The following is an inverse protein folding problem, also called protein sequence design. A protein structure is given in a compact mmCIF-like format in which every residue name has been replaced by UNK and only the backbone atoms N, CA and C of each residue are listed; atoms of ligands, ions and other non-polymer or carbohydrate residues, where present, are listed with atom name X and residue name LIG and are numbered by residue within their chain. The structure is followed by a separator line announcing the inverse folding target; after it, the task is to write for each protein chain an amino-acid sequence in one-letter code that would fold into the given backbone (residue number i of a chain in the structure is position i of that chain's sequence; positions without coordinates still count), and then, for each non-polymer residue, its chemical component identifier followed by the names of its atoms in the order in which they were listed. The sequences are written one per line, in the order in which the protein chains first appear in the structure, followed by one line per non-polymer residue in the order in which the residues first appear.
data_IF_056879024302
#
_entry.id   IF_056879024302
#
_cell.length_a   1.000
_cell.length_b   1.000
_cell.length_c   1.000
_cell.angle_alpha   90.00
_cell.angle_beta   90.00
_cell.angle_gamma   90.00
#
_symmetry.space_group_name_H-M   'P 1'
#
loop_
_entity.id
_entity.type
_entity.pdbx_description
1 polymer ?
#
# COMPACT_ATOMS: atom_id res chain seq x y z
N UNK A 1 9.36 -18.79 9.55
CA UNK A 1 7.96 -17.87 9.37
C UNK A 1 6.63 -18.99 9.37
N UNK A 2 5.33 -19.10 9.26
CA UNK A 2 3.87 -19.92 9.12
C UNK A 2 3.64 -19.57 7.35
N UNK A 3 4.02 -20.43 6.55
CA UNK A 3 2.91 -20.06 5.15
C UNK A 3 1.04 -20.06 5.90
N UNK A 4 0.67 -19.04 5.48
CA UNK A 4 -0.87 -19.18 5.76
C UNK A 4 -1.48 -19.36 4.32
N UNK A 5 -2.66 -19.57 3.85
CA UNK A 5 -3.24 -19.75 2.55
C UNK A 5 -3.88 -18.31 2.56
N UNK A 6 -4.26 -17.04 1.54
CA UNK A 6 -4.23 -15.93 1.98
C UNK A 6 -6.37 -16.03 2.43
N UNK A 7 -6.36 -14.78 3.21
CA UNK A 7 -8.11 -14.96 3.45
C UNK A 7 -8.62 -14.33 2.10
N UNK A 8 -9.73 -14.87 1.77
CA UNK A 8 -10.33 -14.30 0.35
C UNK A 8 -11.40 -13.32 1.19
N UNK A 9 -11.20 -11.73 0.64
CA UNK A 9 -12.05 -10.76 1.11
C UNK A 9 -13.21 -10.68 0.43
N UNK A 10 -14.34 -10.40 1.38
CA UNK A 10 -15.54 -10.02 1.30
C UNK A 10 -15.96 -8.78 0.83
N UNK A 11 -16.42 -8.77 -0.47
CA UNK A 11 -17.32 -7.64 -0.98
C UNK A 11 -17.66 -6.37 0.07
N UNK A 12 -18.28 -7.05 1.15
CA UNK A 12 -18.87 -5.65 2.12
C UNK A 12 -17.37 -5.36 2.94
N UNK A 13 -16.13 -5.98 3.31
CA UNK A 13 -15.23 -5.74 3.65
C UNK A 13 -14.29 -4.76 2.44
N UNK A 14 -14.48 -5.38 1.30
CA UNK A 14 -13.43 -4.00 0.47
C UNK A 14 -14.95 -2.49 0.16
N UNK A 15 -15.82 -2.56 0.22
CA UNK A 15 -16.69 -1.46 0.25
C UNK A 15 -16.52 -0.80 1.80
N UNK A 16 -15.63 -1.27 2.45
CA UNK A 16 -15.45 0.12 3.96
C UNK A 16 -14.74 1.19 3.58
N UNK A 17 -13.78 1.31 2.38
CA UNK A 17 -13.42 2.56 1.39
C UNK A 17 -14.05 2.57 0.24
N UNK A 18 -14.06 1.53 -0.71
CA UNK A 18 -15.08 1.36 -2.02
C UNK A 18 -16.30 1.92 -1.91
N UNK A 19 -16.93 2.65 -2.95
CA UNK A 19 -18.17 2.46 -2.73
C UNK A 19 -18.94 1.42 -3.53
N UNK A 20 -20.29 1.33 -3.40
CA UNK A 20 -20.98 0.34 -3.32
C UNK A 20 -21.38 -0.04 -4.50
N UNK A 21 -21.61 1.07 -5.38
CA UNK A 21 -21.37 0.87 -6.77
C UNK A 21 -20.35 0.26 -7.90
N UNK A 22 -19.07 0.63 -7.35
CA UNK A 22 -18.20 0.65 -7.88
C UNK A 22 -17.82 -0.78 -7.90
N UNK A 23 -18.44 -1.36 -6.65
CA UNK A 23 -17.95 -2.89 -6.13
C UNK A 23 -18.67 -3.86 -6.39
N UNK A 24 -19.62 -3.32 -6.57
CA UNK A 24 -20.88 -4.46 -7.40
C UNK A 24 -20.64 -4.43 -8.74
N UNK A 25 -20.43 -3.08 -9.72
CA UNK A 25 -20.12 -3.19 -11.20
C UNK A 25 -18.66 -4.41 -10.87
N UNK A 26 -17.89 -4.52 -10.08
CA UNK A 26 -16.55 -5.01 -10.32
C UNK A 26 -17.10 -6.80 -10.25
N UNK A 27 -17.93 -6.74 -8.86
CA UNK A 27 -18.48 -8.66 -8.72
C UNK A 27 -18.88 -8.51 -9.82
N UNK A 28 -20.35 -7.95 -10.54
CA UNK A 28 -21.56 -8.26 -11.34
C UNK A 28 -19.99 -8.60 -12.74
N UNK A 29 -19.46 -8.01 -13.05
CA UNK A 29 -18.29 -8.11 -14.01
C UNK A 29 -17.86 -9.33 -14.45
N UNK A 30 -17.48 -10.18 -12.92
CA UNK A 30 -16.62 -11.31 -12.82
C UNK A 30 -17.75 -12.65 -12.96
N UNK A 31 -19.02 -12.03 -13.13
CA UNK A 31 -20.26 -13.21 -13.21
C UNK A 31 -20.56 -13.43 -14.14
N UNK A 32 -20.29 -12.22 -14.90
CA UNK A 32 -20.86 -12.03 -16.29
C UNK A 32 -20.00 -10.89 -17.50
N UNK A 33 -18.82 -11.27 -17.74
CA UNK A 33 -18.05 -10.82 -18.08
C UNK A 33 -18.72 -9.97 -19.71
N UNK A 34 -18.93 -11.31 -20.29
CA UNK A 34 -19.55 -10.83 -22.05
C UNK A 34 -20.91 -9.70 -21.72
N UNK A 35 -21.51 -9.44 -20.79
CA UNK A 35 -22.61 -8.47 -20.83
C UNK A 35 -22.20 -7.36 -20.29
N UNK A 36 -21.61 -6.95 -19.35
CA UNK A 36 -21.17 -6.23 -18.95
C UNK A 36 -19.50 -5.40 -19.60
N UNK A 37 -18.85 -5.75 -19.98
CA UNK A 37 -17.83 -5.28 -21.26
C UNK A 37 -18.75 -4.85 -22.00
N UNK A 38 -19.95 -4.65 -22.66
CA UNK A 38 -20.64 -4.09 -23.44
C UNK A 38 -21.20 -2.46 -22.86
N UNK A 39 -20.98 -2.05 -21.76
CA UNK A 39 -21.57 -1.28 -20.97
C UNK A 39 -20.83 -0.37 -20.84
N UNK A 40 -20.49 0.19 -22.27
CA UNK A 40 -18.51 1.53 -22.13
C UNK A 40 -18.98 3.23 -21.20
N UNK A 41 -20.45 2.89 -20.90
CA UNK A 41 -20.46 4.35 -19.80
C UNK A 41 -19.79 3.88 -18.38
N UNK A 42 -20.42 2.74 -17.90
CA UNK A 42 -20.23 2.42 -16.53
C UNK A 42 -17.91 2.20 -16.55
N UNK A 43 -17.63 1.70 -17.60
CA UNK A 43 -16.37 1.09 -17.90
C UNK A 43 -15.60 2.25 -17.75
N UNK A 44 -16.04 3.37 -18.34
CA UNK A 44 -15.25 4.96 -18.62
C UNK A 44 -15.57 5.33 -17.22
N UNK A 45 -16.63 5.15 -16.85
CA UNK A 45 -17.07 5.86 -15.34
C UNK A 45 -15.85 5.29 -14.71
N UNK A 46 -15.43 3.91 -14.50
CA UNK A 46 -14.68 3.94 -13.57
C UNK A 46 -13.46 3.22 -13.74
N UNK A 47 -12.98 3.89 -14.98
CA UNK A 47 -11.73 3.70 -15.84
C UNK A 47 -11.24 2.58 -16.02
N UNK A 48 -12.22 1.57 -16.49
CA UNK A 48 -11.89 0.32 -16.90
C UNK A 48 -11.58 -0.10 -18.39
N UNK A 49 -11.54 1.34 -19.05
CA UNK A 49 -11.14 1.08 -20.37
C UNK A 49 -10.02 1.82 -20.67
N UNK A 50 -9.10 2.39 -19.60
CA UNK A 50 -7.63 3.02 -19.76
C UNK A 50 -6.83 1.77 -20.13
N UNK A 51 -5.88 2.15 -20.58
CA UNK A 51 -4.68 1.19 -20.53
C UNK A 51 -3.94 0.72 -19.99
N UNK A 52 -4.20 1.23 -18.58
CA UNK A 52 -3.41 0.00 -17.59
C UNK A 52 -4.33 -0.35 -16.58
N UNK A 53 -6.03 -0.09 -16.96
CA UNK A 53 -7.00 -1.02 -16.26
C UNK A 53 -7.81 -1.77 -16.69
N UNK A 54 -7.37 -2.66 -17.77
CA UNK A 54 -8.38 -3.34 -18.12
C UNK A 54 -8.91 -4.69 -17.58
N UNK A 55 -9.78 -4.99 -18.01
CA UNK A 55 -10.98 -6.24 -17.47
C UNK A 55 -10.65 -7.39 -17.54
N UNK A 56 -10.26 -8.12 -17.23
CA UNK A 56 -10.00 -9.89 -17.82
C UNK A 56 -10.93 -10.86 -17.12
N UNK A 57 -10.79 -12.00 -17.15
CA UNK A 57 -11.66 -12.80 -16.56
C UNK A 57 -11.07 -13.22 -14.82
N UNK A 58 -11.57 -13.21 -14.39
CA UNK A 58 -10.89 -13.53 -12.58
C UNK A 58 -10.49 -12.33 -12.29
N UNK A 59 -10.72 -11.48 -12.39
CA UNK A 59 -10.36 -9.83 -12.00
C UNK A 59 -10.84 -9.44 -10.56
N UNK A 60 -11.78 -10.15 -10.31
CA UNK A 60 -12.44 -9.83 -9.12
C UNK A 60 -11.85 -10.92 -8.21
N UNK A 61 -11.76 -12.26 -8.08
CA UNK A 61 -11.09 -12.92 -7.30
C UNK A 61 -9.32 -12.93 -7.47
N UNK A 62 -9.10 -12.07 -8.15
CA UNK A 62 -7.44 -11.74 -7.83
C UNK A 62 -7.68 -10.23 -7.04
N UNK A 63 -8.97 -9.26 -7.11
CA UNK A 63 -8.68 -8.50 -6.02
C UNK A 63 -9.29 -9.02 -4.70
N UNK A 64 -9.81 -9.82 -4.55
CA UNK A 64 -10.27 -10.78 -2.89
C UNK A 64 -9.25 -11.22 -2.46
N UNK A 65 -8.36 -12.20 -3.64
CA UNK A 65 -7.20 -12.80 -2.84
C UNK A 65 -6.16 -12.08 -2.64
N UNK A 66 -5.93 -10.77 -3.02
CA UNK A 66 -4.84 -9.85 -2.65
C UNK A 66 -5.00 -8.89 -1.55
N UNK A 67 -5.74 -9.50 -0.61
CA UNK A 67 -6.17 -8.14 0.59
C UNK A 67 -5.24 -7.98 1.59
N UNK A 68 -5.05 -7.08 2.16
CA UNK A 68 -3.95 -6.65 3.25
C UNK A 68 -5.19 -7.28 4.57
N UNK A 69 -6.42 -7.15 4.57
CA UNK A 69 -7.72 -7.26 5.49
C UNK A 69 -7.19 -8.69 6.52
N UNK A 70 -6.91 -10.15 5.69
CA UNK A 70 -6.18 -10.63 6.44
C UNK A 70 -5.49 -10.86 6.99
N UNK A 71 -4.19 -10.17 6.75
CA UNK A 71 -3.32 -9.84 7.58
C UNK A 71 -3.22 -8.98 8.91
N UNK A 72 -4.42 -8.01 8.20
CA UNK A 72 -4.73 -6.95 10.05
C UNK A 72 -5.54 -7.66 10.96
N UNK A 73 -6.66 -8.83 10.31
CA UNK A 73 -7.27 -9.33 11.07
C UNK A 73 -6.12 -10.70 11.77
N UNK A 74 -5.32 -10.80 11.22
CA UNK A 74 -4.52 -11.94 12.21
C UNK A 74 -3.58 -10.69 12.96
N UNK A 75 -3.02 -9.60 12.84
CA UNK A 75 -2.72 -9.20 13.95
C UNK A 75 -3.45 -8.73 14.97
N UNK A 76 -4.47 -8.03 14.42
CA UNK A 76 -5.85 -7.61 15.93
C UNK A 76 -5.94 -8.83 16.46
N UNK A 77 -5.91 -9.80 15.94
CA UNK A 77 -6.63 -11.42 16.72
C UNK A 77 -5.34 -11.50 17.85
N UNK A 78 -4.11 -10.98 17.86
CA UNK A 78 -2.99 -12.03 18.15
C UNK A 78 -2.09 -12.74 17.83
N UNK A 79 -2.71 -13.45 16.43
CA UNK A 79 -2.04 -14.73 16.11
C UNK A 79 -0.74 -14.67 15.61
N UNK A 80 -0.37 -13.66 15.47
CA UNK A 80 1.17 -13.30 14.68
C UNK A 80 1.71 -11.87 15.20
N UNK A 81 2.66 -11.69 15.33
CA UNK A 81 3.55 -10.05 15.34
C UNK A 81 3.47 -9.77 14.47
N UNK A 82 4.13 -10.17 13.74
CA UNK A 82 3.97 -9.92 12.01
C UNK A 82 3.35 -10.82 10.77
N UNK A 83 3.22 -9.51 9.65
CA UNK A 83 2.50 -10.40 8.98
C UNK A 83 2.97 -10.15 7.34
N UNK A 84 3.23 -10.83 6.67
CA UNK A 84 3.93 -10.35 5.02
C UNK A 84 2.90 -10.98 4.18
N UNK A 85 2.24 -9.96 3.26
CA UNK A 85 1.46 -10.36 1.84
C UNK A 85 2.11 -9.19 0.96
N UNK A 86 2.69 -10.40 0.20
CA UNK A 86 3.54 -9.57 -0.75
C UNK A 86 2.61 -9.40 -2.06
N UNK A 87 1.28 -10.22 -2.44
CA UNK A 87 0.31 -10.04 -3.17
C UNK A 87 -0.53 -8.64 -2.93
N UNK A 88 0.08 -8.04 -1.31
CA UNK A 88 -0.99 -6.40 -1.71
C UNK A 88 0.14 -5.48 -2.36
N UNK A 89 -0.40 -4.47 -1.44
CA UNK A 89 0.53 -2.81 -2.04
C UNK A 89 0.05 -2.40 -3.37
N UNK A 90 -1.37 -2.89 -3.65
CA UNK A 90 -1.83 -2.12 -4.86
C UNK A 90 -2.74 -0.47 -4.53
N UNK A 91 -1.87 0.73 -4.31
CA UNK A 91 -2.57 1.74 -3.85
C UNK A 91 -2.69 2.56 -4.37
N UNK A 92 -3.02 2.34 -5.72
CA UNK A 92 -3.27 2.96 -7.06
C UNK A 92 -5.18 3.39 -7.42
N UNK A 93 -5.47 2.44 -6.44
CA UNK A 93 -7.04 2.45 -7.08
C UNK A 93 -7.55 3.55 -5.56
N UNK A 94 -8.48 4.17 -6.37
CA UNK A 94 -9.79 4.90 -5.83
C UNK A 94 -10.45 4.55 -5.11
N UNK A 95 -11.51 5.31 -4.40
CA UNK A 95 -13.16 4.80 -3.53
C UNK A 95 -13.78 4.62 -5.01
N UNK A 96 -14.20 5.41 -6.43
CA UNK A 96 -15.03 4.88 -7.14
C UNK A 96 -14.41 4.35 -8.65
N UNK A 97 -12.99 4.13 -8.59
CA UNK A 97 -12.36 4.22 -10.05
C UNK A 97 -10.65 3.29 -9.64
N UNK A 98 -10.71 3.04 -10.87
CA UNK A 98 -9.65 1.73 -10.63
C UNK A 98 -8.66 2.48 -11.58
N UNK A 99 -7.20 2.28 -10.91
CA UNK A 99 -6.22 3.21 -11.60
C UNK A 99 -4.53 2.53 -11.39
N UNK A 100 -3.76 2.88 -12.88
CA UNK A 100 -2.23 2.14 -12.73
C UNK A 100 -2.23 0.71 -12.14
N UNK A 101 -2.87 -0.26 -12.70
CA UNK A 101 -2.93 -1.78 -12.59
C UNK A 101 -4.07 -1.59 -11.07
N UNK A 102 -3.90 -1.04 -10.63
CA UNK A 102 -4.71 -1.02 -9.27
C UNK A 102 -6.43 -1.02 -9.51
N UNK A 103 -7.26 -2.35 -8.67
CA UNK A 103 -9.13 -2.40 -8.75
C UNK A 103 -9.42 -1.75 -7.55
N UNK A 104 -8.75 -2.75 -6.35
CA UNK A 104 -9.08 -2.44 -5.14
C UNK A 104 -7.89 -2.00 -4.47
N UNK A 105 -8.41 -0.93 -3.55
CA UNK A 105 -7.22 -0.37 -2.82
C UNK A 105 -7.61 -1.42 -1.19
N UNK A 106 -6.58 -2.46 -1.13
CA UNK A 106 -7.02 -3.19 -0.09
C UNK A 106 -6.20 -2.76 1.09
N UNK A 107 -4.95 -1.78 0.86
CA UNK A 107 -4.06 -1.25 1.94
C UNK A 107 -5.47 -0.45 2.89
N UNK A 108 -5.78 0.39 2.43
CA UNK A 108 -6.98 0.89 3.03
C UNK A 108 -7.32 0.00 3.85
N UNK A 109 -8.71 -0.38 3.27
CA UNK A 109 -9.43 -1.33 4.07
C UNK A 109 -8.93 -2.34 4.63
N UNK A 110 -7.80 -2.83 4.76
CA UNK A 110 -6.61 -3.48 6.55
C UNK A 110 -6.43 -2.29 7.28
N UNK A 111 -6.23 -0.95 6.88
CA UNK A 111 -5.84 -0.11 8.20
C UNK A 111 -7.06 0.05 8.46
N UNK A 112 -8.26 0.35 7.79
CA UNK A 112 -9.65 0.12 8.74
C UNK A 112 -10.00 -0.78 9.47
N UNK A 113 -9.27 -2.14 9.31
CA UNK A 113 -9.48 -3.31 10.34
C UNK A 113 -8.41 -3.25 11.32
N UNK A 114 -7.25 -2.60 11.08
CA UNK A 114 -6.34 -2.17 12.23
C UNK A 114 -6.79 -1.50 13.11
N UNK A 115 -7.47 -0.75 12.81
CA UNK A 115 -8.07 0.41 13.29
C UNK A 115 -9.48 -0.17 14.95
N UNK A 116 -9.95 -1.24 14.18
CA UNK A 116 -10.78 -2.05 15.26
C UNK A 116 -10.17 -2.28 15.93
N UNK A 117 -8.91 -2.47 16.38
CA UNK A 117 -8.18 -3.01 17.96
C UNK A 117 -7.41 -2.11 17.82
N UNK A 118 -5.97 -1.09 17.20
CA UNK A 118 -5.41 -0.09 17.58
C UNK A 118 -6.19 1.07 17.57
N UNK A 119 -6.18 1.65 18.53
CA UNK A 119 -6.63 3.26 18.62
C UNK A 119 -6.07 4.12 17.86
N UNK A 120 -5.13 3.91 17.15
CA UNK A 120 -4.54 5.21 16.47
C UNK A 120 -3.05 4.60 15.32
N UNK A 121 -2.94 4.80 14.12
CA UNK A 121 -1.82 4.15 12.87
C UNK A 121 -1.43 5.54 12.80
N UNK A 122 -0.23 6.19 13.14
CA UNK A 122 0.57 6.76 12.55
C UNK A 122 0.90 6.78 10.94
N UNK A 123 0.69 7.21 9.92
CA UNK A 123 0.75 7.32 8.78
C UNK A 123 1.55 8.65 7.95
N UNK A 124 2.68 8.32 7.73
CA UNK A 124 3.86 9.86 7.09
C UNK A 124 4.13 9.66 6.00
N UNK A 125 3.12 10.29 5.02
CA UNK A 125 2.81 10.27 3.58
C UNK A 125 4.62 11.01 3.52
N UNK A 126 5.16 10.74 2.24
CA UNK A 126 6.27 12.06 2.40
C UNK A 126 5.93 12.71 0.63
N UNK A 127 5.44 13.95 1.66
CA UNK A 127 4.48 14.86 0.92
C UNK A 127 5.38 16.20 1.19
N UNK A 128 5.18 17.37 0.87
CA UNK A 128 5.45 18.93 0.81
C UNK A 128 4.10 19.66 0.46
N UNK A 129 4.08 20.81 1.71
CA UNK A 129 2.96 21.59 1.50
C UNK A 129 3.77 22.69 0.54
N UNK A 130 2.75 22.63 -0.75
CA UNK A 130 2.98 23.82 -1.58
C UNK A 130 1.91 24.66 -1.83
N UNK A 131 1.87 26.27 -1.92
CA UNK A 131 1.55 27.33 -2.65
C UNK A 131 0.78 26.69 -3.48
N UNK A 132 -0.90 26.93 -3.86
CA UNK A 132 -1.46 26.66 -5.33
C UNK A 132 -1.03 28.03 -6.02
N UNK A 133 -0.02 27.12 -7.34
CA UNK A 133 -0.18 28.27 -8.45
C UNK A 133 -1.21 29.43 -8.67
N UNK A 134 -1.95 28.83 -9.01
CA UNK A 134 -3.50 29.26 -9.99
C UNK A 134 -4.77 28.99 -8.65
N UNK A 135 -5.67 29.78 -8.91
CA UNK A 135 -7.28 29.54 -8.27
C UNK A 135 -7.96 28.43 -9.24
N UNK A 136 -8.94 27.83 -8.72
CA UNK A 136 -9.95 26.76 -9.28
C UNK A 136 -11.38 27.44 -8.50
N UNK A 137 -12.54 26.67 -9.41
CA UNK A 137 -13.57 27.09 -8.26
C UNK A 137 -13.69 25.89 -6.98
N UNK A 138 -12.54 25.31 -6.60
CA UNK A 138 -12.85 24.83 -5.59
C UNK A 138 -11.27 25.39 -4.29
N UNK A 139 -10.99 26.67 -4.67
CA UNK A 139 -9.91 27.28 -3.93
C UNK A 139 -9.15 28.17 -4.58
N UNK A 140 -8.50 29.37 -4.09
CA UNK A 140 -8.01 30.74 -3.83
C UNK A 140 -6.62 29.97 -4.36
N UNK A 141 -5.73 30.67 -5.31
CA UNK A 141 -4.32 31.07 -5.35
C UNK A 141 -3.38 31.11 -4.01
N UNK A 142 -2.47 30.50 -3.90
CA UNK A 142 -1.33 31.04 -2.51
C UNK A 142 -1.98 29.89 -1.78
N UNK A 143 -3.17 29.04 -1.43
CA UNK A 143 -3.55 27.94 -0.62
C UNK A 143 -2.69 26.88 -0.68
N UNK A 144 -2.19 26.49 1.01
CA UNK A 144 -1.28 25.55 0.46
C UNK A 144 -1.97 23.77 0.32
N UNK A 145 -0.84 23.34 -0.61
CA UNK A 145 -1.70 22.02 -1.20
C UNK A 145 -0.23 21.11 -0.87
N UNK A 146 -1.31 19.80 -0.41
CA UNK A 146 -0.19 18.61 0.19
C UNK A 146 0.06 17.95 -1.45
N UNK A 147 1.76 17.80 -1.79
CA UNK A 147 1.86 17.41 -2.91
C UNK A 147 2.86 16.12 -2.70
N UNK A 148 2.74 15.50 -3.55
CA UNK A 148 3.94 14.03 -3.20
C UNK A 148 5.14 14.91 -3.53
N UNK A 149 6.15 14.52 -2.93
CA UNK A 149 7.71 14.65 -3.20
C UNK A 149 7.76 13.29 -4.37
N UNK A 150 7.96 13.84 -5.30
CA UNK A 150 8.80 13.18 -6.82
C UNK A 150 9.92 12.12 -6.50
N UNK A 151 10.96 13.12 -6.05
CA UNK A 151 11.90 12.22 -6.28
C UNK A 151 12.76 11.93 -5.25
N UNK A 152 12.04 10.50 -4.32
CA UNK A 152 12.95 10.43 -2.66
C UNK A 152 14.23 10.49 -3.11
N UNK A 153 15.24 11.03 -1.94
CA UNK A 153 16.68 10.53 -1.96
C UNK A 153 16.68 10.13 -1.07
N UNK A 154 17.74 9.91 -0.67
CA UNK A 154 18.41 9.34 1.06
C UNK A 154 18.07 10.52 1.91
N UNK A 155 18.36 11.78 1.88
CA UNK A 155 18.39 12.70 2.59
C UNK A 155 16.51 12.85 2.75
N UNK A 156 15.69 12.88 1.90
CA UNK A 156 14.09 13.04 2.32
C UNK A 156 14.25 11.96 3.44
N UNK A 157 14.41 11.05 2.97
CA UNK A 157 14.21 9.64 3.54
C UNK A 157 14.93 10.07 5.33
N UNK A 158 15.71 10.50 5.41
CA UNK A 158 16.60 10.32 6.48
C UNK A 158 15.84 11.76 7.20
N UNK A 159 14.91 13.00 6.89
CA UNK A 159 14.23 14.12 7.52
C UNK A 159 13.20 13.28 7.79
N UNK A 160 12.59 12.56 7.06
CA UNK A 160 11.26 12.14 7.63
C UNK A 160 11.14 10.73 8.22
N UNK A 161 12.26 10.08 8.47
CA UNK A 161 12.68 9.27 10.09
C UNK A 161 12.95 10.09 11.07
N UNK A 162 13.85 11.34 10.73
CA UNK A 162 13.91 11.92 12.32
C UNK A 162 12.73 13.08 12.64
N UNK A 163 12.52 13.46 11.68
CA UNK A 163 11.75 14.88 11.90
C UNK A 163 10.07 14.26 12.33
N UNK A 164 9.23 13.09 11.70
CA UNK A 164 8.28 12.30 11.71
C UNK A 164 8.27 11.18 12.89
N UNK A 165 9.40 9.97 12.09
CA UNK A 165 8.87 8.47 12.52
C UNK A 165 9.80 8.97 13.90
N UNK A 166 10.64 9.09 14.29
CA UNK A 166 11.55 9.26 15.86
C UNK A 166 10.40 10.03 16.79
N UNK A 167 10.30 11.28 16.71
CA UNK A 167 9.06 11.64 17.69
C UNK A 167 8.03 11.25 18.06
N UNK A 168 6.87 10.27 16.82
CA UNK A 168 6.33 9.08 17.10
C UNK A 168 6.01 8.35 17.96
N UNK A 169 7.51 7.52 17.61
CA UNK A 169 7.71 6.33 18.40
C UNK A 169 8.13 6.85 20.16
N UNK A 170 9.29 7.69 20.03
CA UNK A 170 9.41 8.19 21.59
C UNK A 170 7.92 8.47 22.05
N UNK A 171 7.29 9.66 21.63
CA UNK A 171 5.47 10.06 22.37
C UNK A 171 5.01 8.70 22.94
N UNK A 172 4.77 7.72 21.94
CA UNK A 172 3.81 6.41 21.81
C UNK A 172 4.73 5.10 22.36
N UNK A 173 5.68 4.80 22.67
CA UNK A 173 6.67 3.93 22.72
C UNK A 173 6.26 3.26 24.51
N UNK A 174 5.58 2.00 24.64
CA UNK A 174 5.27 1.29 26.25
C UNK A 174 6.80 2.00 27.05
N UNK A 175 5.82 2.66 27.91
CA UNK A 175 6.79 3.00 29.08
C UNK A 175 7.13 1.76 30.08
N UNK A 176 8.55 1.34 30.06
CA UNK A 176 9.43 0.60 31.14
C UNK A 176 10.47 -0.25 30.06
N UNK A 177 9.77 -0.68 28.49
CA UNK A 177 10.07 -1.14 27.46
C UNK A 177 12.33 -1.08 27.98
N UNK A 178 12.69 -2.05 28.28
CA UNK A 178 14.51 -2.55 27.94
C UNK A 178 14.88 -2.93 27.05
N UNK A 179 15.80 -2.13 26.62
CA UNK A 179 16.75 -2.78 24.58
C UNK A 179 16.11 -1.88 23.79
N UNK A 180 16.97 -2.24 22.48
CA UNK A 180 17.12 -1.60 21.55
C UNK A 180 15.68 -1.90 20.60
N UNK A 181 15.15 -0.60 20.11
CA UNK A 181 13.99 -0.63 19.02
C UNK A 181 14.42 -0.50 18.35
N UNK A 182 14.61 -1.41 16.93
CA UNK A 182 14.87 -1.56 15.68
C UNK A 182 13.48 -0.68 14.87
N UNK A 183 14.01 0.09 14.28
CA UNK A 183 13.48 0.28 12.75
C UNK A 183 14.16 -0.02 11.56
N UNK A 184 13.45 -1.05 10.91
CA UNK A 184 13.80 -2.00 10.23
C UNK A 184 13.10 -1.36 8.69
N UNK A 185 14.27 -1.40 7.43
CA UNK A 185 14.07 -0.97 6.21
C UNK A 185 14.11 -2.14 5.59
N UNK A 186 13.49 -2.09 4.03
CA UNK A 186 14.30 -2.75 2.92
C UNK A 186 15.67 -2.95 2.20
N UNK A 187 15.61 -3.94 1.53
CA UNK A 187 17.02 -3.53 1.04
C UNK A 187 17.16 -2.54 -0.27
N UNK A 188 15.79 -1.58 -1.07
CA UNK A 188 15.67 -1.15 -1.90
C UNK A 188 16.24 0.62 -1.63
N UNK A 189 17.14 1.09 -2.69
CA UNK A 189 17.13 2.09 -2.19
C UNK A 189 16.28 3.33 -2.75
N UNK A 190 15.98 4.41 -2.05
CA UNK A 190 17.01 5.10 -1.04
C UNK A 190 16.97 4.96 0.08
N UNK A 191 18.03 4.42 1.03
CA UNK A 191 17.51 4.26 2.51
C UNK A 191 18.94 4.96 3.01
N UNK A 192 18.67 4.92 4.09
CA UNK A 192 19.80 5.03 5.45
C UNK A 192 20.73 4.68 5.74
N UNK A 193 22.06 4.72 6.20
CA UNK A 193 22.80 3.00 6.37
C UNK A 193 22.77 3.48 7.83
N UNK A 194 23.21 2.37 8.72
CA UNK A 194 23.08 2.28 10.03
C UNK A 194 23.92 2.99 10.71
N UNK A 195 24.93 3.51 10.14
CA UNK A 195 25.90 4.76 10.18
C UNK A 195 25.26 5.95 9.81
N UNK A 196 24.51 6.12 9.58
CA UNK A 196 23.57 7.61 9.70
C UNK A 196 23.67 9.03 10.87
N UNK A 197 25.09 9.56 10.92
CA UNK A 197 25.46 10.43 11.80
C UNK A 197 23.85 11.72 12.27
N UNK A 198 23.26 12.02 11.22
CA UNK A 198 22.07 12.38 11.65
C UNK A 198 21.25 12.28 12.39
N UNK A 199 20.14 10.68 11.71
CA UNK A 199 20.33 10.01 12.58
C UNK A 199 20.33 9.40 14.07
N UNK A 200 21.33 9.07 14.31
CA UNK A 200 21.77 8.52 15.42
C UNK A 200 21.93 9.53 16.51
N UNK A 201 22.61 10.68 15.88
CA UNK A 201 22.37 11.64 16.85
C UNK A 201 21.29 12.05 17.25
N UNK A 202 20.22 11.87 16.68
CA UNK A 202 19.08 12.39 17.44
C UNK A 202 18.21 11.01 18.25
N UNK A 203 18.41 9.20 17.42
CA UNK A 203 17.64 8.46 17.79
C UNK A 203 18.26 8.22 19.54
N UNK A 204 19.44 8.73 19.28
CA UNK A 204 19.91 8.42 21.23
C UNK A 204 19.94 10.13 22.06
N UNK A 205 18.80 10.90 21.49
CA UNK A 205 18.67 12.15 22.17
C UNK A 205 18.14 12.04 23.53
N UNK A 206 17.11 10.62 23.57
CA UNK A 206 16.60 10.53 24.85
C UNK A 206 16.91 8.95 25.49
N UNK A 207 16.53 8.97 26.37
CA UNK A 207 16.53 7.07 26.96
C UNK A 207 16.04 6.18 26.30
N UNK A 208 15.97 6.41 25.11
CA UNK A 208 15.50 5.40 23.89
C UNK A 208 16.77 4.90 23.29
N UNK A 209 16.94 3.71 23.08
CA UNK A 209 17.96 3.09 22.03
C UNK A 209 17.28 3.04 20.75
N UNK A 210 17.04 3.83 19.56
CA UNK A 210 16.53 3.56 18.30
C UNK A 210 18.11 3.10 17.50
N UNK A 211 17.77 2.09 16.65
CA UNK A 211 18.45 1.80 15.71
C UNK A 211 17.81 0.85 14.35
N UNK A 212 18.43 1.36 13.06
CA UNK A 212 18.13 1.20 11.90
C UNK A 212 19.10 -0.45 11.75
N UNK A 213 17.63 -1.08 11.26
CA UNK A 213 18.53 -2.59 10.44
C UNK A 213 17.84 -2.48 8.92
N UNK A 214 18.86 -3.40 8.38
CA UNK A 214 18.03 -3.75 6.88
C UNK A 214 18.04 -5.21 6.81
N UNK A 215 17.00 -5.57 6.45
CA UNK A 215 16.46 -6.91 6.10
C UNK A 215 17.37 -7.67 5.43
N UNK A 216 17.96 -8.90 6.38
CA UNK A 216 18.63 -9.75 6.09
C UNK A 216 18.97 -10.83 4.64
N UNK A 217 20.10 -10.66 3.47
CA UNK A 217 19.96 -11.39 2.12
C UNK A 217 19.72 -12.70 2.65
N UNK A 218 18.76 -12.73 1.84
CA UNK A 218 18.24 -13.96 2.03
C UNK A 218 17.59 -14.84 3.39
N UNK A 219 16.44 -14.03 3.76
CA UNK A 219 15.88 -14.67 4.71
C UNK A 219 14.69 -15.58 4.09
N UNK A 220 15.19 -16.63 4.64
CA UNK A 220 14.80 -18.41 3.37
C UNK A 220 13.30 -18.12 4.03
N UNK A 221 12.65 -17.37 5.07
CA UNK A 221 11.26 -16.93 5.03
C UNK A 221 10.35 -15.80 4.01
N UNK A 222 11.17 -15.09 3.35
CA UNK A 222 11.01 -14.11 2.79
C UNK A 222 11.44 -13.99 0.71
N UNK A 223 11.74 -15.39 0.45
CA UNK A 223 12.34 -15.17 -0.89
C UNK A 223 11.42 -16.33 -1.91
N UNK A 224 10.30 -15.77 -1.68
CA UNK A 224 8.94 -16.05 -2.48
C UNK A 224 9.23 -15.08 -3.61
N UNK A 225 10.03 -15.23 -4.25
CA UNK A 225 9.99 -14.57 -5.85
C UNK A 225 9.48 -15.63 -6.37
N UNK A 226 8.40 -16.34 -6.30
CA UNK A 226 7.65 -17.16 -7.03
C UNK A 226 7.43 -16.16 -8.32
N UNK A 227 8.08 -16.73 -9.76
CA UNK A 227 7.96 -15.87 -11.00
C UNK A 227 6.31 -16.27 -11.56
N UNK A 228 5.64 -17.33 -10.63
CA UNK A 228 4.19 -16.93 -11.17
C UNK A 228 3.24 -16.19 -10.53
N UNK A 229 3.62 -15.18 -9.52
CA UNK A 229 2.92 -13.81 -9.47
C UNK A 229 3.37 -12.59 -10.12
N UNK A 230 4.51 -12.84 -10.77
CA UNK A 230 4.43 -12.17 -12.27
C UNK A 230 4.15 -12.40 -13.70
N UNK A 231 3.42 -13.35 -13.73
CA UNK A 231 2.61 -14.02 -14.92
C UNK A 231 1.60 -13.15 -14.99
N UNK A 232 0.57 -13.14 -13.90
CA UNK A 232 -0.96 -11.96 -13.78
C UNK A 232 0.11 -10.63 -14.77
N UNK A 233 0.42 -10.21 -14.39
CA UNK A 233 1.14 -8.49 -14.51
C UNK A 233 1.58 -9.21 -16.36
N UNK A 234 2.35 -10.06 -16.77
CA UNK A 234 2.88 -10.39 -17.98
C UNK A 234 2.17 -10.98 -18.99
N UNK A 235 1.00 -11.74 -18.84
CA UNK A 235 -0.27 -11.91 -19.45
C UNK A 235 -0.67 -10.70 -20.42
N UNK A 236 -0.91 -9.36 -19.59
CA UNK A 236 -0.77 -8.33 -20.18
C UNK A 236 0.03 -7.75 -21.17
N UNK A 237 1.47 -8.13 -21.52
CA UNK A 237 2.56 -7.81 -22.07
C UNK A 237 2.36 -9.22 -23.14
N UNK A 238 2.20 -10.22 -22.92
CA UNK A 238 2.41 -11.42 -23.62
C UNK A 238 1.08 -11.27 -25.15
N UNK A 239 -0.19 -10.88 -24.84
CA UNK A 239 -1.16 -10.19 -25.82
C UNK A 239 -0.50 -9.46 -26.80
N UNK A 240 0.73 -9.09 -27.14
CA UNK A 240 0.92 -7.65 -28.18
C UNK A 240 1.95 -8.26 -28.87
N UNK A 241 2.27 -9.87 -28.69
CA UNK A 241 3.27 -10.20 -29.83
C UNK A 241 2.95 -11.35 -30.89
N UNK A 242 1.35 -11.43 -31.13
CA UNK A 242 1.31 -12.70 -32.14
C UNK A 242 0.89 -11.95 -33.49
N UNK A 243 1.77 -11.22 -34.00
CA UNK A 243 1.60 -10.74 -35.76
C UNK A 243 1.21 -11.87 -36.55
N UNK A 244 0.49 -12.46 -37.08
CA UNK A 244 -0.02 -13.34 -38.21
C UNK A 244 0.72 -13.22 -38.98
N UNK A 245 1.84 -13.87 -39.47
CA UNK A 245 1.74 -14.25 -41.38
C UNK A 245 0.65 -14.71 -42.00
#
# INVERSE_FOLDING_TARGET
MKTVIPYTAKPEEMQMFHSKEYMEYLSKFALNMLQYRKNHNELKRFHLLNFDCHVFEGLFEVCETRGFIGAAQMLNRQKMNIVINWASGLHYAKKTYASRFCYVDNIVAGILELLTMYKEIDIFPLTTLEPAKHSSKNRVAETLETKPILSITKDVTSSWLIQKVLPAIIARWPQGHMGPIYIQQDNVKPHIGVDDVEFLQEASRDEFDIRIRFQPPNSPDLNVLDLGFFSCNSISSRARGVRKH
#
